data_IF_933127087730
#
_entry.id   IF_933127087730
#
_cell.length_a   1.000
_cell.length_b   1.000
_cell.length_c   1.000
_cell.angle_alpha   90.00
_cell.angle_beta   90.00
_cell.angle_gamma   90.00
#
_symmetry.space_group_name_H-M   'P 1'
#
loop_
_entity.id
_entity.type
_entity.pdbx_description
1 polymer ?
2 non-polymer ?
3 non-polymer ?
4 water ?
#
# COMPACT_ATOMS: atom_id res chain seq x y z
N UNK A 26 -4.23 -13.11 25.28
CA UNK A 26 -3.12 -12.16 24.82
C UNK A 26 -3.70 -11.11 23.90
N UNK A 27 -3.13 -9.91 23.92
CA UNK A 27 -3.63 -8.80 23.09
C UNK A 27 -3.53 -9.16 21.63
N UNK A 28 -4.59 -8.89 20.87
CA UNK A 28 -4.56 -9.13 19.47
C UNK A 28 -3.97 -7.90 18.75
N UNK A 29 -3.20 -8.20 17.74
CA UNK A 29 -2.59 -7.17 16.91
C UNK A 29 -3.17 -7.31 15.50
N UNK A 30 -3.63 -6.18 14.93
CA UNK A 30 -4.12 -6.15 13.61
C UNK A 30 -3.20 -5.24 12.79
N UNK A 31 -2.60 -5.79 11.73
CA UNK A 31 -1.71 -5.00 10.91
C UNK A 31 -2.32 -4.80 9.54
N UNK A 32 -2.42 -3.53 9.19
CA UNK A 32 -2.95 -3.22 7.87
C UNK A 32 -1.85 -3.55 6.84
N UNK A 33 -2.26 -3.96 5.62
CA UNK A 33 -1.32 -4.63 4.71
C UNK A 33 -0.19 -3.74 4.20
N UNK A 34 -0.42 -2.44 4.03
CA UNK A 34 0.66 -1.59 3.55
C UNK A 34 1.77 -1.39 4.61
N UNK A 35 1.34 -1.38 5.87
CA UNK A 35 2.35 -1.31 6.95
C UNK A 35 3.22 -2.53 6.91
N UNK A 36 2.62 -3.69 6.76
CA UNK A 36 3.45 -4.86 6.70
C UNK A 36 4.30 -4.91 5.45
N UNK A 37 3.77 -4.51 4.29
CA UNK A 37 4.56 -4.46 3.09
C UNK A 37 5.79 -3.55 3.21
N UNK A 38 5.63 -2.42 3.87
CA UNK A 38 6.72 -1.47 4.05
C UNK A 38 7.81 -2.07 4.95
N UNK A 39 7.40 -2.73 6.03
CA UNK A 39 8.37 -3.43 6.89
C UNK A 39 9.14 -4.46 6.13
N UNK A 40 8.41 -5.28 5.35
CA UNK A 40 9.03 -6.36 4.65
C UNK A 40 9.98 -5.84 3.57
N UNK A 41 9.52 -4.87 2.75
CA UNK A 41 10.36 -4.27 1.76
C UNK A 41 11.64 -3.69 2.34
N UNK A 42 11.51 -2.98 3.49
CA UNK A 42 12.65 -2.41 4.14
C UNK A 42 13.67 -3.52 4.56
N UNK A 43 13.15 -4.57 5.26
CA UNK A 43 13.98 -5.60 5.75
C UNK A 43 14.64 -6.38 4.60
N UNK A 44 13.82 -6.72 3.57
CA UNK A 44 14.29 -7.60 2.53
C UNK A 44 15.23 -6.92 1.54
N UNK A 45 15.19 -5.60 1.56
CA UNK A 45 16.02 -4.73 0.69
C UNK A 45 17.49 -4.69 1.11
N UNK A 46 17.77 -5.10 2.35
CA UNK A 46 19.09 -4.87 2.90
C UNK A 46 19.41 -6.06 3.86
N UNK A 47 19.68 -7.21 3.21
CA UNK A 47 19.87 -8.50 3.93
C UNK A 47 21.17 -8.57 4.69
N UNK A 48 22.12 -7.64 4.49
CA UNK A 48 23.40 -7.70 5.19
C UNK A 48 23.47 -6.87 6.44
N UNK A 49 22.36 -6.32 6.82
CA UNK A 49 22.27 -5.55 8.06
C UNK A 49 20.92 -5.61 8.72
N UNK A 50 20.90 -5.26 10.00
CA UNK A 50 19.64 -5.17 10.70
C UNK A 50 19.03 -3.77 10.46
N UNK A 51 17.82 -3.71 10.00
CA UNK A 51 17.16 -2.44 9.79
C UNK A 51 16.17 -2.24 10.94
N UNK A 52 15.72 -0.99 11.12
CA UNK A 52 14.72 -0.74 12.17
C UNK A 52 13.85 0.45 11.80
N UNK A 53 12.72 0.54 12.47
CA UNK A 53 11.84 1.68 12.30
C UNK A 53 10.78 1.70 13.37
N UNK A 54 9.86 2.64 13.21
CA UNK A 54 8.74 2.86 14.17
C UNK A 54 7.43 2.41 13.61
N UNK A 55 6.60 1.85 14.49
CA UNK A 55 5.27 1.45 14.15
C UNK A 55 4.31 2.53 14.60
N UNK A 56 3.34 2.83 13.74
CA UNK A 56 2.36 3.83 13.88
C UNK A 56 0.93 3.23 13.79
N UNK A 57 0.06 3.64 14.71
CA UNK A 57 -1.27 3.04 14.76
C UNK A 57 -2.11 3.61 15.86
N UNK A 58 -3.01 2.78 16.37
CA UNK A 58 -3.92 3.18 17.43
C UNK A 58 -4.57 1.96 18.02
N UNK A 59 -5.03 2.12 19.24
CA UNK A 59 -5.87 1.10 19.86
C UNK A 59 -7.24 1.10 19.20
N UNK A 60 -7.84 -0.07 19.06
CA UNK A 60 -9.26 -0.18 18.61
C UNK A 60 -9.94 -1.14 19.58
N UNK A 61 -10.45 -0.60 20.67
CA UNK A 61 -10.90 -1.39 21.82
C UNK A 61 -9.72 -2.15 22.38
N UNK A 62 -9.85 -3.47 22.51
CA UNK A 62 -8.78 -4.30 23.02
C UNK A 62 -7.69 -4.66 21.98
N UNK A 63 -7.89 -4.31 20.70
CA UNK A 63 -6.96 -4.69 19.66
C UNK A 63 -6.00 -3.53 19.42
N UNK A 64 -4.75 -3.84 19.16
CA UNK A 64 -3.80 -2.82 18.74
C UNK A 64 -3.76 -2.89 17.22
N UNK A 65 -4.00 -1.75 16.57
CA UNK A 65 -3.92 -1.68 15.14
C UNK A 65 -2.61 -1.02 14.71
N UNK A 66 -1.91 -1.63 13.78
CA UNK A 66 -0.71 -1.05 13.18
C UNK A 66 -1.09 -0.55 11.76
N UNK A 67 -1.09 0.77 11.64
CA UNK A 67 -1.51 1.45 10.39
C UNK A 67 -0.35 1.74 9.49
N UNK A 68 0.83 1.93 10.02
CA UNK A 68 1.99 2.38 9.22
C UNK A 68 3.28 1.99 9.89
N UNK A 69 4.39 2.09 9.15
CA UNK A 69 5.72 1.79 9.62
C UNK A 69 6.65 2.75 8.92
N UNK A 70 7.48 3.44 9.69
CA UNK A 70 8.37 4.44 9.14
C UNK A 70 9.82 4.02 9.45
N UNK A 71 10.72 4.18 8.46
CA UNK A 71 12.08 3.71 8.60
C UNK A 71 12.87 4.70 9.46
N UNK A 72 13.89 4.17 10.16
CA UNK A 72 14.80 5.02 10.77
C UNK A 72 15.55 5.91 9.82
N UNK A 73 15.85 5.34 8.63
CA UNK A 73 16.59 6.06 7.58
C UNK A 73 15.91 7.36 7.19
N UNK A 74 14.62 7.32 7.07
CA UNK A 74 13.91 8.54 6.62
C UNK A 74 13.97 9.66 7.59
N UNK A 75 14.30 9.36 8.86
CA UNK A 75 14.44 10.37 9.88
C UNK A 75 15.88 10.55 10.28
N UNK A 76 16.77 9.96 9.49
CA UNK A 76 18.17 10.27 9.57
C UNK A 76 18.97 9.36 10.44
N UNK A 77 18.39 8.23 10.83
CA UNK A 77 19.00 7.26 11.70
C UNK A 77 18.96 5.86 11.08
N UNK A 78 20.01 5.51 10.32
CA UNK A 78 19.99 4.20 9.55
C UNK A 78 20.08 2.90 10.40
N UNK A 79 20.48 3.04 11.67
CA UNK A 79 20.57 1.92 12.63
C UNK A 79 20.07 2.45 14.02
N UNK A 80 19.37 1.55 14.74
CA UNK A 80 18.95 1.82 16.16
C UNK A 80 17.97 2.97 16.36
N UNK A 81 17.15 3.28 15.35
CA UNK A 81 16.20 4.39 15.55
C UNK A 81 15.20 4.11 16.72
N UNK A 82 15.03 2.84 17.11
CA UNK A 82 14.08 2.47 18.20
C UNK A 82 14.53 3.10 19.54
N UNK A 83 15.80 3.43 19.62
CA UNK A 83 16.37 4.07 20.78
C UNK A 83 16.45 5.59 20.63
N UNK A 84 15.93 6.17 19.54
CA UNK A 84 16.27 7.60 19.25
C UNK A 84 15.14 8.48 19.67
N UNK A 85 15.27 9.07 20.86
CA UNK A 85 14.16 9.83 21.40
C UNK A 85 13.81 11.08 20.61
N UNK A 86 14.81 11.72 20.00
CA UNK A 86 14.55 12.90 19.21
C UNK A 86 13.70 12.53 18.01
N UNK A 87 14.02 11.42 17.35
CA UNK A 87 13.21 11.03 16.22
C UNK A 87 11.79 10.65 16.66
N UNK A 88 11.68 9.91 17.75
CA UNK A 88 10.37 9.59 18.20
C UNK A 88 9.57 10.86 18.46
N UNK A 89 10.19 11.87 19.04
CA UNK A 89 9.42 13.10 19.34
C UNK A 89 9.01 13.79 18.06
N UNK A 90 9.88 13.77 17.06
CA UNK A 90 9.55 14.40 15.76
C UNK A 90 8.43 13.68 15.05
N UNK A 91 8.48 12.35 15.05
CA UNK A 91 7.40 11.56 14.48
C UNK A 91 6.07 11.81 15.22
N UNK A 92 6.13 11.81 16.54
CA UNK A 92 4.96 12.08 17.39
C UNK A 92 4.38 13.44 17.13
N UNK A 93 5.23 14.45 16.95
CA UNK A 93 4.76 15.84 16.68
C UNK A 93 4.07 15.89 15.35
N UNK A 94 4.66 15.27 14.35
CA UNK A 94 4.04 15.21 13.03
C UNK A 94 2.68 14.49 13.02
N UNK A 95 2.59 13.35 13.69
CA UNK A 95 1.32 12.65 13.84
C UNK A 95 0.31 13.55 14.56
N UNK A 96 0.77 14.28 15.58
CA UNK A 96 -0.05 15.41 16.20
C UNK A 96 -0.90 16.21 15.23
N UNK A 97 -0.36 16.46 14.04
CA UNK A 97 -1.13 17.07 12.93
C UNK A 97 -2.03 16.15 12.10
N UNK A 98 -1.64 14.90 11.92
CA UNK A 98 -2.33 14.05 10.93
C UNK A 98 -3.85 14.04 11.06
N UNK A 99 -4.38 13.98 12.28
CA UNK A 99 -5.84 14.11 12.46
C UNK A 99 -6.56 12.77 12.17
N UNK A 100 -5.80 11.72 11.85
CA UNK A 100 -6.33 10.35 11.88
C UNK A 100 -6.18 9.81 13.32
N UNK A 101 -5.70 10.60 14.27
CA UNK A 101 -5.57 10.18 15.65
C UNK A 101 -4.67 8.94 15.77
N UNK A 102 -3.53 9.05 15.10
CA UNK A 102 -2.48 8.02 15.11
C UNK A 102 -1.33 8.41 15.99
N UNK A 103 -0.67 7.37 16.51
CA UNK A 103 0.48 7.57 17.40
C UNK A 103 1.48 6.47 17.26
N UNK A 104 2.61 6.66 17.91
CA UNK A 104 3.64 5.57 17.88
C UNK A 104 3.15 4.43 18.75
N UNK A 105 3.13 3.24 18.19
CA UNK A 105 2.62 2.04 18.89
C UNK A 105 3.67 0.99 19.14
N UNK A 106 4.91 1.28 18.73
CA UNK A 106 5.98 0.30 18.84
C UNK A 106 7.10 0.51 17.82
N UNK A 107 7.84 -0.53 17.61
CA UNK A 107 9.04 -0.49 16.75
C UNK A 107 9.22 -1.80 16.09
N UNK A 108 9.95 -1.77 15.00
CA UNK A 108 10.27 -2.99 14.27
C UNK A 108 11.75 -3.07 13.97
N UNK A 109 12.23 -4.30 13.80
CA UNK A 109 13.56 -4.49 13.33
C UNK A 109 13.77 -5.88 12.72
N UNK A 110 14.78 -5.93 11.88
CA UNK A 110 15.03 -7.18 11.14
C UNK A 110 16.16 -7.90 11.79
N UNK A 111 16.13 -9.23 11.58
CA UNK A 111 17.11 -10.16 12.11
C UNK A 111 17.45 -11.11 10.94
N UNK A 112 18.05 -10.63 9.82
CA UNK A 112 18.27 -11.51 8.68
C UNK A 112 19.17 -12.71 9.01
N UNK A 113 18.60 -13.89 8.81
CA UNK A 113 19.29 -15.12 8.99
C UNK A 113 19.30 -15.56 10.44
N UNK A 114 18.69 -14.80 11.33
CA UNK A 114 18.76 -15.11 12.80
C UNK A 114 17.51 -15.65 13.43
N UNK A 115 16.43 -15.66 12.66
CA UNK A 115 15.11 -15.98 13.07
C UNK A 115 14.61 -14.87 14.04
N UNK A 116 13.44 -15.07 14.61
CA UNK A 116 12.70 -13.96 15.22
C UNK A 116 12.58 -14.15 16.70
N UNK A 117 13.20 -13.21 17.42
CA UNK A 117 13.21 -13.24 18.90
C UNK A 117 13.63 -11.84 19.33
N UNK A 118 13.57 -11.60 20.62
CA UNK A 118 14.14 -10.39 21.19
C UNK A 118 15.40 -10.72 21.95
N UNK A 119 16.47 -10.02 21.61
CA UNK A 119 17.70 -10.16 22.29
C UNK A 119 17.60 -9.50 23.69
N UNK A 120 18.58 -9.67 24.56
CA UNK A 120 18.55 -9.02 25.90
C UNK A 120 18.42 -7.50 25.80
N UNK A 121 19.08 -6.95 24.80
CA UNK A 121 19.00 -5.49 24.57
C UNK A 121 17.61 -5.08 24.04
N UNK A 122 17.07 -5.91 23.19
CA UNK A 122 15.74 -5.69 22.59
C UNK A 122 14.66 -5.73 23.71
N UNK A 123 14.86 -6.66 24.67
CA UNK A 123 13.91 -6.77 25.79
C UNK A 123 13.90 -5.51 26.62
N UNK A 124 15.08 -4.98 26.91
CA UNK A 124 15.20 -3.77 27.68
C UNK A 124 14.52 -2.62 26.88
N UNK A 125 14.76 -2.55 25.58
CA UNK A 125 14.09 -1.51 24.72
C UNK A 125 12.56 -1.64 24.79
N UNK A 126 12.07 -2.86 24.69
CA UNK A 126 10.64 -3.06 24.68
C UNK A 126 10.00 -2.72 26.01
N UNK A 127 10.66 -3.01 27.15
CA UNK A 127 10.19 -2.62 28.45
C UNK A 127 10.03 -1.07 28.50
N UNK A 128 10.97 -0.34 27.92
CA UNK A 128 10.91 1.10 27.90
C UNK A 128 9.76 1.60 27.02
N UNK A 129 9.51 0.90 25.94
CA UNK A 129 8.37 1.29 25.08
C UNK A 129 7.08 1.08 25.81
N UNK A 130 6.99 -0.01 26.57
CA UNK A 130 5.75 -0.30 27.25
C UNK A 130 5.52 0.67 28.40
N UNK A 131 6.58 1.21 28.96
CA UNK A 131 6.47 2.19 30.03
C UNK A 131 5.76 3.44 29.51
N UNK A 132 6.05 3.82 28.28
CA UNK A 132 5.47 5.02 27.72
C UNK A 132 4.09 4.77 27.09
N UNK A 133 3.86 3.55 26.61
CA UNK A 133 2.56 3.16 26.08
C UNK A 133 2.32 1.67 26.35
N UNK A 134 1.36 1.36 27.24
CA UNK A 134 1.21 -0.02 27.77
C UNK A 134 0.94 -1.09 26.70
N UNK A 135 0.34 -0.71 25.58
CA UNK A 135 0.02 -1.63 24.47
C UNK A 135 1.14 -1.66 23.39
N UNK A 136 2.30 -1.10 23.69
CA UNK A 136 3.41 -1.04 22.66
C UNK A 136 3.88 -2.45 22.31
N UNK A 137 4.29 -2.66 21.06
CA UNK A 137 4.74 -3.89 20.59
C UNK A 137 6.05 -3.76 19.83
N UNK A 138 6.74 -4.90 19.72
CA UNK A 138 8.01 -5.04 18.96
C UNK A 138 7.81 -6.03 17.83
N UNK A 139 7.86 -5.59 16.57
CA UNK A 139 7.73 -6.53 15.42
C UNK A 139 9.12 -6.89 14.97
N UNK A 140 9.41 -8.17 14.94
CA UNK A 140 10.69 -8.67 14.51
C UNK A 140 10.51 -9.50 13.26
N UNK A 141 11.29 -9.23 12.21
CA UNK A 141 11.14 -9.94 10.91
C UNK A 141 12.47 -10.51 10.54
N UNK A 142 12.45 -11.74 9.98
CA UNK A 142 13.59 -12.32 9.38
C UNK A 142 13.22 -12.66 7.94
N UNK A 143 13.63 -11.81 7.01
CA UNK A 143 13.20 -11.89 5.60
C UNK A 143 13.96 -12.77 4.70
N UNK A 144 14.96 -13.50 5.19
CA UNK A 144 15.86 -14.22 4.30
C UNK A 144 15.06 -15.25 3.44
N UNK A 145 14.24 -16.07 4.09
CA UNK A 145 13.54 -17.12 3.26
C UNK A 145 12.61 -16.48 2.26
N UNK A 146 11.93 -15.43 2.62
CA UNK A 146 11.07 -14.69 1.70
C UNK A 146 11.85 -14.10 0.52
N UNK A 147 13.03 -13.57 0.81
CA UNK A 147 13.88 -13.07 -0.31
C UNK A 147 14.27 -14.16 -1.29
N UNK A 148 14.54 -15.35 -0.76
CA UNK A 148 14.92 -16.48 -1.56
C UNK A 148 13.73 -17.06 -2.39
N UNK A 149 12.58 -17.23 -1.72
CA UNK A 149 11.46 -17.95 -2.45
C UNK A 149 10.51 -16.99 -3.13
N UNK A 150 10.50 -15.73 -2.75
CA UNK A 150 9.57 -14.69 -3.13
C UNK A 150 8.12 -15.03 -2.78
N UNK A 151 7.94 -15.95 -1.87
CA UNK A 151 6.60 -16.26 -1.39
C UNK A 151 6.34 -15.66 -0.07
N UNK A 152 5.21 -14.96 0.04
CA UNK A 152 4.88 -14.33 1.34
C UNK A 152 4.77 -15.33 2.47
N UNK A 153 4.35 -16.55 2.12
CA UNK A 153 4.23 -17.64 3.11
C UNK A 153 5.58 -18.02 3.74
N UNK A 154 6.69 -17.63 3.11
CA UNK A 154 8.05 -17.90 3.67
C UNK A 154 8.50 -16.83 4.67
N UNK A 155 7.72 -15.78 4.81
CA UNK A 155 8.07 -14.71 5.76
C UNK A 155 8.08 -15.22 7.16
N UNK A 156 9.05 -14.79 7.95
CA UNK A 156 9.11 -15.13 9.36
C UNK A 156 9.01 -13.79 10.09
N UNK A 157 7.92 -13.63 10.85
CA UNK A 157 7.82 -12.44 11.74
C UNK A 157 6.92 -12.72 12.88
N UNK A 158 7.15 -12.00 13.98
CA UNK A 158 6.33 -12.15 15.16
C UNK A 158 6.19 -10.75 15.72
N UNK A 159 5.13 -10.57 16.49
CA UNK A 159 4.92 -9.33 17.24
C UNK A 159 4.92 -9.69 18.73
N UNK A 160 5.82 -9.04 19.47
CA UNK A 160 6.07 -9.32 20.87
C UNK A 160 5.69 -8.22 21.82
N UNK A 161 5.33 -8.65 23.04
CA UNK A 161 5.27 -7.76 24.18
C UNK A 161 5.99 -8.46 25.33
N UNK A 162 6.30 -7.71 26.36
CA UNK A 162 6.78 -8.28 27.59
C UNK A 162 5.58 -8.41 28.53
N UNK A 163 5.35 -9.62 29.05
CA UNK A 163 4.24 -9.80 30.02
C UNK A 163 4.45 -9.12 31.30
N UNK A 164 3.42 -9.10 32.18
CA UNK A 164 3.64 -8.46 33.47
C UNK A 164 4.67 -9.24 34.34
N UNK A 165 4.79 -10.54 34.09
CA UNK A 165 5.82 -11.37 34.76
C UNK A 165 7.22 -11.28 34.09
N UNK A 166 7.36 -10.48 33.05
CA UNK A 166 8.65 -10.22 32.46
C UNK A 166 8.95 -11.22 31.36
N UNK A 167 7.97 -12.02 30.92
CA UNK A 167 8.19 -12.98 29.82
C UNK A 167 7.96 -12.40 28.44
N UNK A 168 8.77 -12.77 27.46
CA UNK A 168 8.52 -12.36 26.11
C UNK A 168 7.36 -13.19 25.55
N UNK A 169 6.32 -12.52 25.13
CA UNK A 169 5.20 -13.26 24.55
C UNK A 169 4.92 -12.83 23.15
N UNK A 170 4.62 -13.82 22.34
CA UNK A 170 4.29 -13.59 20.90
C UNK A 170 2.75 -13.41 20.78
N UNK A 171 2.31 -12.32 20.17
CA UNK A 171 0.90 -11.98 20.14
C UNK A 171 0.24 -12.48 18.86
N UNK A 172 -1.04 -12.75 18.95
CA UNK A 172 -1.74 -13.15 17.73
C UNK A 172 -1.94 -11.99 16.76
N UNK A 173 -1.57 -12.22 15.54
CA UNK A 173 -1.57 -11.18 14.51
C UNK A 173 -2.56 -11.51 13.42
N UNK A 174 -3.36 -10.51 13.05
CA UNK A 174 -4.24 -10.64 11.88
C UNK A 174 -3.97 -9.50 10.92
N UNK A 175 -4.40 -9.69 9.69
CA UNK A 175 -4.34 -8.64 8.70
C UNK A 175 -5.64 -7.85 8.77
N UNK A 176 -5.49 -6.55 8.84
CA UNK A 176 -6.69 -5.68 8.90
C UNK A 176 -7.43 -5.60 7.54
N UNK A 177 -8.73 -5.82 7.59
CA UNK A 177 -9.56 -5.84 6.35
C UNK A 177 -10.83 -5.03 6.42
N UNK A 178 -11.12 -4.37 7.56
CA UNK A 178 -12.27 -3.43 7.64
C UNK A 178 -12.11 -2.43 6.54
N UNK A 179 -13.09 -2.31 5.67
CA UNK A 179 -12.86 -1.58 4.41
C UNK A 179 -12.49 -0.10 4.56
N UNK A 180 -13.24 0.62 5.43
CA UNK A 180 -12.89 2.05 5.55
C UNK A 180 -11.50 2.24 6.13
N UNK A 181 -11.14 1.48 7.19
CA UNK A 181 -9.81 1.62 7.77
C UNK A 181 -8.73 1.09 6.85
N UNK A 182 -9.08 0.06 6.07
CA UNK A 182 -8.16 -0.46 5.07
C UNK A 182 -7.82 0.66 4.07
N UNK A 183 -8.81 1.38 3.57
CA UNK A 183 -8.58 2.46 2.64
C UNK A 183 -7.76 3.60 3.35
N UNK A 184 -8.26 4.03 4.51
CA UNK A 184 -7.56 5.14 5.23
C UNK A 184 -6.11 4.82 5.53
N UNK A 185 -5.84 3.61 5.99
CA UNK A 185 -4.51 3.21 6.35
C UNK A 185 -3.61 3.05 5.14
N UNK A 186 -4.19 2.56 4.04
CA UNK A 186 -3.42 2.49 2.82
C UNK A 186 -3.06 3.85 2.28
N UNK A 187 -4.02 4.76 2.22
CA UNK A 187 -3.76 6.11 1.76
C UNK A 187 -2.70 6.75 2.67
N UNK A 188 -2.84 6.57 4.00
CA UNK A 188 -1.85 7.16 4.92
C UNK A 188 -0.42 6.63 4.73
N UNK A 189 -0.30 5.33 4.69
CA UNK A 189 1.00 4.66 4.57
C UNK A 189 1.65 4.93 3.21
N UNK A 190 0.85 5.09 2.16
CA UNK A 190 1.39 5.48 0.88
C UNK A 190 1.97 6.88 0.95
N UNK A 191 1.24 7.79 1.62
CA UNK A 191 1.67 9.18 1.74
C UNK A 191 3.00 9.35 2.50
N UNK A 192 3.31 8.44 3.37
CA UNK A 192 4.52 8.56 4.17
C UNK A 192 5.70 7.81 3.63
N UNK A 193 5.49 6.93 2.63
CA UNK A 193 6.58 6.20 2.03
C UNK A 193 7.60 7.14 1.43
N UNK A 194 8.89 6.89 1.76
CA UNK A 194 9.92 7.87 1.38
C UNK A 194 10.41 7.54 -0.03
N UNK A 195 9.60 7.92 -0.99
CA UNK A 195 9.94 7.56 -2.36
C UNK A 195 11.09 8.34 -2.88
N UNK A 196 11.76 7.72 -3.84
CA UNK A 196 12.83 8.39 -4.48
C UNK A 196 12.35 9.37 -5.51
N UNK A 197 12.95 10.54 -5.51
CA UNK A 197 12.55 11.56 -6.39
C UNK A 197 13.58 12.60 -6.73
N UNK A 198 13.38 13.23 -7.87
CA UNK A 198 14.14 14.34 -8.32
C UNK A 198 13.28 15.61 -8.27
N UNK A 199 13.76 16.66 -7.61
CA UNK A 199 13.02 17.90 -7.54
C UNK A 199 13.28 18.83 -8.68
N UNK A 200 12.22 19.53 -9.13
CA UNK A 200 12.34 20.57 -10.09
C UNK A 200 12.94 21.81 -9.44
N UNK A 201 13.48 22.66 -10.24
CA UNK A 201 14.05 23.88 -9.73
C UNK A 201 13.19 25.06 -10.13
N UNK B 26 -24.25 -7.02 -14.37
CA UNK B 26 -23.06 -6.26 -14.86
C UNK B 26 -21.80 -6.87 -14.21
N UNK B 27 -20.69 -6.81 -14.92
CA UNK B 27 -19.43 -7.36 -14.36
C UNK B 27 -18.98 -6.66 -13.10
N UNK B 28 -18.63 -7.42 -12.08
CA UNK B 28 -18.16 -6.81 -10.86
C UNK B 28 -16.69 -6.47 -11.01
N UNK B 29 -16.29 -5.36 -10.43
CA UNK B 29 -14.89 -4.94 -10.40
C UNK B 29 -14.39 -4.88 -8.97
N UNK B 30 -13.33 -5.61 -8.65
CA UNK B 30 -12.80 -5.66 -7.32
C UNK B 30 -11.47 -4.95 -7.35
N UNK B 31 -11.35 -3.84 -6.63
CA UNK B 31 -10.12 -3.07 -6.69
C UNK B 31 -9.38 -3.22 -5.34
N UNK B 32 -8.15 -3.68 -5.40
CA UNK B 32 -7.32 -3.79 -4.18
C UNK B 32 -6.92 -2.38 -3.78
N UNK B 33 -6.73 -2.17 -2.48
CA UNK B 33 -6.74 -0.77 -1.99
C UNK B 33 -5.57 0.08 -2.40
N UNK B 34 -4.40 -0.54 -2.54
CA UNK B 34 -3.22 0.22 -2.99
C UNK B 34 -3.32 0.70 -4.43
N UNK B 35 -3.98 -0.09 -5.25
CA UNK B 35 -4.20 0.34 -6.64
C UNK B 35 -5.05 1.63 -6.62
N UNK B 36 -6.13 1.63 -5.86
CA UNK B 36 -6.97 2.82 -5.77
C UNK B 36 -6.20 4.00 -5.25
N UNK B 37 -5.49 3.79 -4.16
CA UNK B 37 -4.71 4.85 -3.57
C UNK B 37 -3.69 5.46 -4.55
N UNK B 38 -3.05 4.62 -5.36
CA UNK B 38 -2.08 5.13 -6.33
C UNK B 38 -2.76 5.97 -7.40
N UNK B 39 -3.91 5.54 -7.86
CA UNK B 39 -4.69 6.34 -8.82
C UNK B 39 -5.00 7.69 -8.24
N UNK B 40 -5.52 7.69 -7.00
CA UNK B 40 -5.98 8.91 -6.40
C UNK B 40 -4.80 9.85 -6.13
N UNK B 41 -3.70 9.29 -5.62
CA UNK B 41 -2.51 10.09 -5.39
C UNK B 41 -1.96 10.73 -6.63
N UNK B 42 -1.96 9.95 -7.73
CA UNK B 42 -1.50 10.54 -8.99
C UNK B 42 -2.44 11.66 -9.45
N UNK B 43 -3.73 11.40 -9.42
CA UNK B 43 -4.71 12.38 -9.84
C UNK B 43 -4.68 13.65 -8.96
N UNK B 44 -4.51 13.47 -7.66
CA UNK B 44 -4.56 14.59 -6.73
C UNK B 44 -3.32 15.44 -6.79
N UNK B 45 -2.25 14.90 -7.35
CA UNK B 45 -0.99 15.62 -7.58
C UNK B 45 -1.06 16.59 -8.77
N UNK B 46 -2.14 16.57 -9.51
CA UNK B 46 -2.27 17.42 -10.67
C UNK B 46 -3.67 17.92 -10.78
N UNK B 47 -3.99 18.86 -9.92
CA UNK B 47 -5.35 19.36 -9.97
C UNK B 47 -5.66 20.28 -11.15
N UNK B 48 -4.66 20.80 -11.84
CA UNK B 48 -4.94 21.70 -12.97
C UNK B 48 -4.81 21.01 -14.33
N UNK B 49 -4.54 19.70 -14.34
CA UNK B 49 -4.49 19.00 -15.63
C UNK B 49 -4.91 17.54 -15.49
N UNK B 50 -5.49 17.01 -16.55
CA UNK B 50 -5.93 15.62 -16.54
C UNK B 50 -4.71 14.73 -16.58
N UNK B 51 -4.72 13.66 -15.80
CA UNK B 51 -3.65 12.63 -15.85
C UNK B 51 -4.24 11.28 -16.25
N UNK B 52 -3.39 10.37 -16.64
CA UNK B 52 -3.83 9.02 -17.05
C UNK B 52 -2.81 7.98 -16.73
N UNK B 53 -3.24 6.72 -16.73
CA UNK B 53 -2.36 5.64 -16.55
C UNK B 53 -3.06 4.31 -16.89
N UNK B 54 -2.39 3.23 -16.62
CA UNK B 54 -2.87 1.84 -16.90
C UNK B 54 -3.28 1.10 -15.67
N UNK B 55 -4.31 0.28 -15.82
CA UNK B 55 -4.75 -0.59 -14.76
C UNK B 55 -4.21 -1.99 -15.02
N UNK B 56 -3.78 -2.65 -13.94
CA UNK B 56 -3.15 -3.95 -13.99
C UNK B 56 -3.90 -4.87 -13.07
N UNK B 57 -4.13 -6.06 -13.55
CA UNK B 57 -4.91 -7.01 -12.76
C UNK B 57 -5.11 -8.31 -13.43
N UNK B 58 -6.24 -8.95 -13.13
CA UNK B 58 -6.53 -10.23 -13.66
C UNK B 58 -8.00 -10.56 -13.45
N UNK B 59 -8.47 -11.49 -14.25
CA UNK B 59 -9.86 -11.92 -14.12
C UNK B 59 -9.88 -12.99 -13.01
N UNK B 60 -10.88 -12.96 -12.12
CA UNK B 60 -11.07 -13.98 -11.06
C UNK B 60 -12.49 -14.48 -11.24
N UNK B 61 -12.66 -15.49 -12.06
CA UNK B 61 -13.97 -15.96 -12.50
C UNK B 61 -14.68 -14.83 -13.25
N UNK B 62 -15.89 -14.48 -12.81
CA UNK B 62 -16.66 -13.43 -13.45
C UNK B 62 -16.24 -12.05 -12.96
N UNK B 63 -15.35 -11.95 -11.97
CA UNK B 63 -14.96 -10.65 -11.43
C UNK B 63 -13.69 -10.19 -12.10
N UNK B 64 -13.58 -8.89 -12.38
CA UNK B 64 -12.31 -8.32 -12.79
C UNK B 64 -11.62 -7.76 -11.57
N UNK B 65 -10.39 -8.19 -11.30
CA UNK B 65 -9.60 -7.66 -10.20
C UNK B 65 -8.60 -6.62 -10.69
N UNK B 66 -8.55 -5.47 -10.03
CA UNK B 66 -7.55 -4.48 -10.29
C UNK B 66 -6.52 -4.54 -9.15
N UNK B 67 -5.33 -4.99 -9.50
CA UNK B 67 -4.24 -5.18 -8.53
C UNK B 67 -3.32 -3.99 -8.42
N UNK B 68 -3.18 -3.20 -9.47
CA UNK B 68 -2.18 -2.12 -9.49
C UNK B 68 -2.61 -1.07 -10.49
N UNK B 69 -1.98 0.09 -10.41
CA UNK B 69 -2.21 1.14 -11.38
C UNK B 69 -0.86 1.79 -11.57
N UNK B 70 -0.46 1.93 -12.80
CA UNK B 70 0.84 2.46 -13.12
C UNK B 70 0.72 3.68 -14.05
N UNK B 71 1.65 4.66 -13.89
CA UNK B 71 1.61 5.86 -14.67
C UNK B 71 2.29 5.61 -15.98
N UNK B 72 1.99 6.40 -17.00
CA UNK B 72 2.86 6.36 -18.14
C UNK B 72 4.32 6.80 -17.93
N UNK B 73 4.50 7.77 -17.03
CA UNK B 73 5.85 8.36 -16.78
C UNK B 73 6.90 7.31 -16.44
N UNK B 74 6.48 6.37 -15.68
CA UNK B 74 7.43 5.36 -15.26
C UNK B 74 8.00 4.54 -16.36
N UNK B 75 7.34 4.54 -17.53
CA UNK B 75 7.75 3.82 -18.74
C UNK B 75 8.07 4.76 -19.87
N UNK B 76 8.09 6.03 -19.54
CA UNK B 76 8.49 7.09 -20.49
C UNK B 76 7.48 7.91 -21.25
N UNK B 77 6.18 7.79 -20.97
CA UNK B 77 5.18 8.45 -21.86
C UNK B 77 5.39 9.95 -22.08
N UNK B 80 -1.04 11.27 -22.67
CA UNK B 80 -1.92 10.33 -23.36
C UNK B 80 -1.38 8.90 -23.38
N UNK B 81 -0.91 8.42 -22.25
CA UNK B 81 -0.44 7.03 -22.15
C UNK B 81 -1.49 5.92 -22.48
N UNK B 82 -2.79 6.22 -22.31
CA UNK B 82 -3.86 5.24 -22.51
C UNK B 82 -3.97 4.89 -24.00
N UNK B 83 -3.42 5.78 -24.82
CA UNK B 83 -3.39 5.58 -26.26
C UNK B 83 -2.03 5.06 -26.72
N UNK B 84 -1.10 4.78 -25.81
CA UNK B 84 0.32 4.59 -26.28
C UNK B 84 0.65 3.11 -26.43
N UNK B 85 0.53 2.60 -27.64
CA UNK B 85 0.74 1.17 -27.83
C UNK B 85 2.18 0.71 -27.52
N UNK B 86 3.19 1.55 -27.74
CA UNK B 86 4.59 1.18 -27.41
C UNK B 86 4.76 0.99 -25.91
N UNK B 87 4.22 1.91 -25.13
CA UNK B 87 4.27 1.77 -23.65
C UNK B 87 3.48 0.54 -23.19
N UNK B 88 2.27 0.37 -23.71
CA UNK B 88 1.46 -0.75 -23.30
C UNK B 88 2.21 -2.02 -23.60
N UNK B 89 2.88 -2.10 -24.73
CA UNK B 89 3.64 -3.33 -25.04
C UNK B 89 4.78 -3.53 -24.04
N UNK B 90 5.46 -2.45 -23.68
CA UNK B 90 6.51 -2.55 -22.64
C UNK B 90 5.99 -2.97 -21.33
N UNK B 91 4.88 -2.37 -20.90
CA UNK B 91 4.27 -2.78 -19.64
C UNK B 91 3.90 -4.28 -19.68
N UNK B 92 3.26 -4.70 -20.78
CA UNK B 92 2.80 -6.07 -20.95
C UNK B 92 3.94 -7.07 -20.90
N UNK B 93 5.04 -6.73 -21.58
CA UNK B 93 6.20 -7.62 -21.62
C UNK B 93 6.73 -7.79 -20.22
N UNK B 94 6.87 -6.68 -19.52
CA UNK B 94 7.37 -6.81 -18.18
C UNK B 94 6.48 -7.59 -17.22
N UNK B 95 5.17 -7.34 -17.29
CA UNK B 95 4.25 -8.16 -16.52
C UNK B 95 4.35 -9.65 -16.84
N UNK B 96 4.46 -9.94 -18.11
CA UNK B 96 4.65 -11.31 -18.57
C UNK B 96 5.84 -12.08 -17.97
N UNK B 97 6.95 -11.41 -17.67
CA UNK B 97 8.18 -12.11 -17.32
C UNK B 97 8.17 -12.48 -15.84
N UNK B 98 7.46 -11.71 -15.01
CA UNK B 98 7.29 -11.95 -13.57
C UNK B 98 6.40 -13.09 -13.05
N UNK B 99 5.64 -13.77 -13.88
CA UNK B 99 4.82 -14.87 -13.33
C UNK B 99 3.78 -14.59 -12.16
N UNK B 100 3.33 -13.35 -11.82
CA UNK B 100 2.12 -13.16 -10.96
C UNK B 100 0.82 -13.27 -11.77
N UNK B 101 0.98 -13.52 -13.06
CA UNK B 101 -0.15 -13.67 -13.95
C UNK B 101 -0.99 -12.43 -13.98
N UNK B 102 -0.34 -11.27 -14.04
CA UNK B 102 -1.02 -10.00 -14.14
C UNK B 102 -0.95 -9.46 -15.58
N UNK B 103 -1.97 -8.69 -15.94
CA UNK B 103 -2.15 -8.20 -17.26
C UNK B 103 -2.65 -6.78 -17.24
N UNK B 104 -2.52 -6.08 -18.37
CA UNK B 104 -3.24 -4.80 -18.46
C UNK B 104 -4.74 -5.12 -18.56
N UNK B 105 -5.51 -4.51 -17.66
CA UNK B 105 -6.96 -4.72 -17.65
C UNK B 105 -7.80 -3.47 -17.88
N UNK B 106 -7.14 -2.37 -18.20
CA UNK B 106 -7.79 -1.13 -18.51
C UNK B 106 -6.92 0.09 -18.29
N UNK B 107 -7.58 1.22 -18.10
CA UNK B 107 -6.86 2.47 -18.03
C UNK B 107 -7.63 3.35 -17.05
N UNK B 108 -6.94 4.34 -16.55
CA UNK B 108 -7.59 5.35 -15.69
C UNK B 108 -7.28 6.74 -16.21
N UNK B 109 -8.12 7.69 -15.83
CA UNK B 109 -7.74 9.07 -16.03
C UNK B 109 -8.61 9.98 -15.19
N UNK B 110 -8.09 11.16 -14.97
CA UNK B 110 -8.72 12.10 -14.07
C UNK B 110 -9.43 13.16 -14.84
N UNK B 111 -10.45 13.70 -14.18
CA UNK B 111 -11.28 14.76 -14.66
C UNK B 111 -11.42 15.80 -13.49
N UNK B 112 -10.33 16.49 -13.10
CA UNK B 112 -10.48 17.33 -11.90
C UNK B 112 -11.52 18.44 -12.10
N UNK B 113 -12.47 18.50 -11.17
CA UNK B 113 -13.51 19.54 -11.15
C UNK B 113 -14.67 19.28 -12.08
N UNK B 114 -14.67 18.12 -12.78
CA UNK B 114 -15.64 17.87 -13.84
C UNK B 114 -16.54 16.66 -13.61
N UNK B 115 -16.36 16.05 -12.49
CA UNK B 115 -17.09 14.88 -12.11
C UNK B 115 -16.72 13.72 -13.09
N UNK B 116 -17.45 12.64 -12.97
CA UNK B 116 -16.95 11.39 -13.47
C UNK B 116 -17.95 10.87 -14.51
N UNK B 117 -17.50 10.86 -15.75
CA UNK B 117 -18.29 10.41 -16.89
C UNK B 117 -17.24 10.02 -17.95
N UNK B 118 -17.66 9.38 -19.05
CA UNK B 118 -16.77 9.25 -20.20
C UNK B 118 -17.19 10.22 -21.29
N UNK B 119 -16.22 10.98 -21.76
CA UNK B 119 -16.48 11.91 -22.82
C UNK B 119 -16.55 11.10 -24.16
N UNK B 120 -16.97 11.72 -25.23
CA UNK B 120 -16.95 11.04 -26.57
C UNK B 120 -15.57 10.44 -26.88
N UNK B 121 -14.51 11.16 -26.55
CA UNK B 121 -13.16 10.70 -26.83
C UNK B 121 -12.80 9.49 -25.97
N UNK B 122 -13.19 9.56 -24.72
CA UNK B 122 -12.93 8.45 -23.83
C UNK B 122 -13.68 7.19 -24.25
N UNK B 123 -14.88 7.35 -24.76
CA UNK B 123 -15.68 6.25 -25.20
C UNK B 123 -14.99 5.53 -26.38
N UNK B 124 -14.42 6.32 -27.29
CA UNK B 124 -13.73 5.74 -28.43
C UNK B 124 -12.49 4.95 -27.90
N UNK B 125 -11.75 5.53 -26.94
CA UNK B 125 -10.61 4.84 -26.31
C UNK B 125 -11.04 3.54 -25.64
N UNK B 126 -12.09 3.61 -24.85
CA UNK B 126 -12.54 2.44 -24.16
C UNK B 126 -13.00 1.29 -25.14
N UNK B 127 -13.69 1.64 -26.20
CA UNK B 127 -14.07 0.66 -27.23
C UNK B 127 -12.86 -0.05 -27.76
N UNK B 128 -11.77 0.67 -27.97
CA UNK B 128 -10.55 0.05 -28.45
C UNK B 128 -9.96 -0.89 -27.39
N UNK B 129 -10.09 -0.55 -26.13
CA UNK B 129 -9.59 -1.45 -25.09
C UNK B 129 -10.39 -2.73 -25.06
N UNK B 130 -11.69 -2.62 -25.19
CA UNK B 130 -12.50 -3.78 -25.04
C UNK B 130 -12.32 -4.70 -26.23
N UNK B 131 -11.93 -4.13 -27.38
CA UNK B 131 -11.68 -4.94 -28.60
C UNK B 131 -10.55 -5.89 -28.29
N UNK B 132 -9.55 -5.42 -27.55
CA UNK B 132 -8.35 -6.19 -27.22
C UNK B 132 -8.51 -7.13 -26.01
N UNK B 133 -9.29 -6.71 -25.02
CA UNK B 133 -9.58 -7.55 -23.91
C UNK B 133 -11.02 -7.28 -23.48
N UNK B 134 -11.90 -8.27 -23.61
CA UNK B 134 -13.35 -8.04 -23.49
C UNK B 134 -13.78 -7.54 -22.12
N UNK B 135 -12.97 -7.80 -21.08
CA UNK B 135 -13.26 -7.35 -19.71
C UNK B 135 -12.58 -6.02 -19.33
N UNK B 136 -11.93 -5.35 -20.28
CA UNK B 136 -11.22 -4.11 -19.98
C UNK B 136 -12.18 -3.04 -19.50
N UNK B 137 -11.65 -2.21 -18.62
CA UNK B 137 -12.43 -1.16 -17.97
C UNK B 137 -11.71 0.21 -17.98
N UNK B 138 -12.52 1.26 -17.85
CA UNK B 138 -12.05 2.63 -17.76
C UNK B 138 -12.39 3.17 -16.37
N UNK B 139 -11.40 3.52 -15.58
CA UNK B 139 -11.67 4.14 -14.26
C UNK B 139 -11.51 5.63 -14.45
N UNK B 140 -12.53 6.40 -14.07
CA UNK B 140 -12.45 7.83 -14.14
C UNK B 140 -12.58 8.43 -12.73
N UNK B 141 -11.65 9.32 -12.38
CA UNK B 141 -11.60 9.85 -11.03
C UNK B 141 -11.62 11.37 -11.08
N UNK B 142 -12.34 11.98 -10.13
CA UNK B 142 -12.31 13.42 -9.94
C UNK B 142 -11.78 13.57 -8.49
N UNK B 143 -10.50 13.93 -8.36
CA UNK B 143 -9.84 13.99 -7.05
C UNK B 143 -9.99 15.25 -6.24
N UNK B 144 -10.77 16.21 -6.73
CA UNK B 144 -10.78 17.54 -6.10
C UNK B 144 -11.26 17.53 -4.64
N UNK B 145 -12.37 16.85 -4.36
CA UNK B 145 -12.92 16.82 -2.98
C UNK B 145 -11.96 16.08 -2.04
N UNK B 146 -11.38 14.97 -2.50
CA UNK B 146 -10.42 14.21 -1.70
C UNK B 146 -9.18 15.03 -1.42
N UNK B 147 -8.69 15.77 -2.43
CA UNK B 147 -7.52 16.63 -2.19
C UNK B 147 -7.82 17.64 -1.08
N UNK B 148 -9.04 18.19 -1.08
CA UNK B 148 -9.42 19.18 -0.08
C UNK B 148 -9.61 18.57 1.33
N UNK B 149 -10.30 17.44 1.43
CA UNK B 149 -10.69 16.94 2.75
C UNK B 149 -9.80 15.86 3.31
N UNK B 150 -9.11 15.14 2.43
CA UNK B 150 -8.36 13.92 2.74
C UNK B 150 -9.20 12.83 3.41
N UNK B 151 -10.53 12.92 3.26
CA UNK B 151 -11.42 11.88 3.78
C UNK B 151 -11.71 10.86 2.66
N UNK B 152 -11.63 9.59 2.99
CA UNK B 152 -12.01 8.52 2.04
C UNK B 152 -13.42 8.74 1.49
N UNK B 153 -14.31 9.21 2.32
CA UNK B 153 -15.71 9.43 1.91
C UNK B 153 -15.86 10.49 0.80
N UNK B 154 -14.81 11.27 0.58
CA UNK B 154 -14.77 12.27 -0.50
C UNK B 154 -14.30 11.74 -1.85
N UNK B 155 -13.91 10.49 -1.89
CA UNK B 155 -13.45 9.88 -3.17
C UNK B 155 -14.62 9.96 -4.17
N UNK B 156 -14.30 10.25 -5.42
CA UNK B 156 -15.27 10.33 -6.44
C UNK B 156 -14.69 9.63 -7.69
N UNK B 157 -15.20 8.45 -7.98
CA UNK B 157 -14.70 7.70 -9.12
C UNK B 157 -15.73 6.72 -9.57
N UNK B 158 -15.64 6.30 -10.84
CA UNK B 158 -16.50 5.24 -11.37
C UNK B 158 -15.67 4.39 -12.33
N UNK B 159 -16.14 3.17 -12.56
CA UNK B 159 -15.47 2.23 -13.44
C UNK B 159 -16.47 1.86 -14.48
N UNK B 160 -16.11 2.08 -15.75
CA UNK B 160 -16.97 1.89 -16.87
C UNK B 160 -16.56 0.84 -17.89
N UNK B 161 -17.58 0.27 -18.53
CA UNK B 161 -17.44 -0.44 -19.79
C UNK B 161 -18.45 0.08 -20.78
N UNK B 162 -18.22 -0.20 -22.03
CA UNK B 162 -19.21 0.05 -23.06
C UNK B 162 -20.00 -1.25 -23.36
N UNK B 163 -21.33 -1.18 -23.33
CA UNK B 163 -22.18 -2.35 -23.55
C UNK B 163 -22.20 -2.73 -25.02
N UNK B 164 -22.78 -3.89 -25.31
CA UNK B 164 -22.93 -4.31 -26.73
C UNK B 164 -23.73 -3.29 -27.54
N UNK B 165 -24.68 -2.60 -26.91
CA UNK B 165 -25.50 -1.57 -27.59
C UNK B 165 -24.82 -0.20 -27.69
N UNK B 166 -23.62 -0.07 -27.11
CA UNK B 166 -22.86 1.17 -27.16
C UNK B 166 -23.11 2.11 -25.98
N UNK B 167 -23.81 1.63 -24.96
CA UNK B 167 -24.12 2.43 -23.77
C UNK B 167 -22.97 2.37 -22.78
N UNK B 168 -22.76 3.47 -22.05
CA UNK B 168 -21.72 3.52 -21.07
C UNK B 168 -22.26 2.99 -19.76
N UNK B 169 -21.69 1.90 -19.27
CA UNK B 169 -22.21 1.23 -18.11
C UNK B 169 -21.28 1.48 -16.94
N UNK B 170 -21.82 1.96 -15.83
CA UNK B 170 -21.06 2.08 -14.61
C UNK B 170 -21.13 0.73 -13.87
N UNK B 171 -19.97 0.15 -13.57
CA UNK B 171 -19.92 -1.20 -12.98
C UNK B 171 -19.90 -1.15 -11.47
N UNK B 172 -20.44 -2.20 -10.83
CA UNK B 172 -20.33 -2.29 -9.38
C UNK B 172 -18.95 -2.50 -8.93
N UNK B 173 -18.52 -1.75 -7.94
CA UNK B 173 -17.14 -1.81 -7.48
C UNK B 173 -17.08 -2.26 -6.04
N UNK B 174 -16.22 -3.23 -5.77
CA UNK B 174 -15.91 -3.60 -4.39
C UNK B 174 -14.46 -3.43 -4.09
N UNK B 175 -14.09 -3.34 -2.79
CA UNK B 175 -12.73 -3.25 -2.45
C UNK B 175 -12.24 -4.67 -2.13
N UNK B 176 -11.11 -5.03 -2.67
CA UNK B 176 -10.56 -6.36 -2.46
C UNK B 176 -10.02 -6.61 -1.05
N UNK B 177 -10.49 -7.65 -0.40
CA UNK B 177 -10.13 -7.97 1.01
C UNK B 177 -9.66 -9.41 1.23
N UNK B 178 -9.74 -10.27 0.22
CA UNK B 178 -9.21 -11.62 0.34
C UNK B 178 -7.80 -11.54 0.90
N UNK B 179 -7.51 -12.19 2.05
CA UNK B 179 -6.27 -11.90 2.77
C UNK B 179 -5.00 -12.15 1.94
N UNK B 180 -4.94 -13.33 1.30
CA UNK B 180 -3.72 -13.64 0.54
C UNK B 180 -3.52 -12.67 -0.62
N UNK B 181 -4.58 -12.42 -1.39
CA UNK B 181 -4.45 -11.52 -2.55
C UNK B 181 -4.27 -10.10 -2.10
N UNK B 182 -4.86 -9.72 -0.97
CA UNK B 182 -4.64 -8.37 -0.45
C UNK B 182 -3.19 -8.14 -0.13
N UNK B 183 -2.50 -9.10 0.52
CA UNK B 183 -1.09 -9.00 0.73
C UNK B 183 -0.25 -8.99 -0.58
N UNK B 184 -0.56 -9.93 -1.46
CA UNK B 184 0.15 -10.07 -2.72
C UNK B 184 0.00 -8.78 -3.54
N UNK B 185 -1.22 -8.25 -3.67
CA UNK B 185 -1.45 -7.05 -4.46
C UNK B 185 -0.77 -5.81 -3.83
N UNK B 186 -0.81 -5.73 -2.50
CA UNK B 186 -0.16 -4.63 -1.83
C UNK B 186 1.33 -4.66 -1.99
N UNK B 187 1.97 -5.84 -1.81
CA UNK B 187 3.40 -5.96 -1.91
C UNK B 187 3.78 -5.58 -3.39
N UNK B 188 3.00 -6.04 -4.34
CA UNK B 188 3.33 -5.77 -5.74
C UNK B 188 3.22 -4.28 -6.08
N UNK B 189 2.10 -3.70 -5.72
CA UNK B 189 1.84 -2.28 -6.05
C UNK B 189 2.81 -1.33 -5.34
N UNK B 190 3.33 -1.74 -4.16
CA UNK B 190 4.33 -0.96 -3.54
C UNK B 190 5.65 -1.01 -4.34
N UNK B 191 5.98 -2.24 -4.83
CA UNK B 191 7.14 -2.46 -5.60
C UNK B 191 7.16 -1.58 -6.88
N UNK B 192 6.02 -1.44 -7.48
CA UNK B 192 5.99 -0.71 -8.74
C UNK B 192 5.91 0.79 -8.49
N UNK B 193 5.47 1.22 -7.29
CA UNK B 193 5.47 2.63 -6.88
C UNK B 193 6.87 3.10 -6.65
N UNK B 194 7.76 2.20 -6.18
CA UNK B 194 9.07 2.58 -5.74
C UNK B 194 10.06 2.70 -6.92
N UNK B 195 9.91 3.76 -7.69
CA UNK B 195 10.81 4.07 -8.77
C UNK B 195 11.32 5.51 -8.55
N UNK B 196 12.13 6.01 -9.45
CA UNK B 196 12.66 7.36 -9.34
C UNK B 196 11.67 8.30 -9.99
N UNK B 197 10.91 9.01 -9.16
CA UNK B 197 9.94 10.00 -9.63
C UNK B 197 10.59 11.28 -9.98
N UNK B 198 10.30 11.83 -11.18
CA UNK B 198 10.78 13.09 -11.56
C UNK B 198 9.67 14.12 -11.37
N UNK B 199 9.88 15.02 -10.45
CA UNK B 199 8.87 15.97 -9.99
C UNK B 199 9.06 17.38 -10.55
N UNK B 200 7.98 18.15 -10.44
CA UNK B 200 8.08 19.63 -10.61
C UNK B 200 8.13 20.01 -12.07
#
# INVERSE_FOLDING_TARGET
MKHHHHHHPMSDYDIPTTENLYFQGHMRVRIYPLALAKVVKHAASSLQREVAGLLVGKSAGKVLEIWDAVTGEQYGTPAYVQLDEMVMAKVAEELSKSDKNLYIVGWYHSHPGLDVFLSPTDIDTQKRYQAMFSKAVALVVDPVDYAKTRRISSLKFKVFQISKEGRVVSLPVSIGVHRAKLLESTFHALSTFDFMHILGESSGKTRDKPLSEEQESLLGKAKKLFGA
MKHHHHHHPMSDYDIPTTENLYFQGHMRVRIYPLALAKVVKHAASSLQREVAGLLVGKSAGKVLEIWDAVTGEQYGTPAYVQLDEMVMAKVAEELSKSDKNLYIVGWYHSHPGLDVFLSPTDIDTQKRYQAMFSKAVALVVDPVDYAKTRRISSLKFKVFQISKEGRVVSLPVSIGVHRAKLLESTFHALSTFDFMHILGESSGKTRDKPLSEEQESLLGKAKKLFGA
#
